data_IF_578181670373
#
_entry.id   IF_578181670373
#
_cell.length_a   1.000
_cell.length_b   1.000
_cell.length_c   1.000
_cell.angle_alpha   90.00
_cell.angle_beta   90.00
_cell.angle_gamma   90.00
#
_symmetry.space_group_name_H-M   'P 1'
#
loop_
_entity.id
_entity.type
_entity.pdbx_description
1 polymer ?
#
# COMPACT_ATOMS: atom_id res chain seq x y z
N UNK A 1 -7.92 7.94 -9.11
CA UNK A 1 -7.98 9.11 -8.15
C UNK A 1 -8.84 10.12 -9.20
N UNK A 2 -10.04 10.66 -7.76
CA UNK A 2 -10.76 11.69 -8.06
C UNK A 2 -9.76 13.12 -8.03
N UNK A 3 -9.72 13.93 -8.99
CA UNK A 3 -9.06 15.13 -9.38
C UNK A 3 -9.45 16.48 -8.13
N UNK A 4 -8.26 17.04 -7.75
CA UNK A 4 -8.63 17.91 -6.56
C UNK A 4 -8.71 19.41 -7.69
N UNK A 5 -10.23 19.86 -7.30
CA UNK A 5 -10.32 21.20 -8.33
C UNK A 5 -11.05 22.34 -7.60
N UNK A 6 -10.61 23.54 -7.77
CA UNK A 6 -10.95 24.46 -7.04
C UNK A 6 -12.37 24.63 -6.78
N UNK A 7 -12.88 25.01 -5.35
CA UNK A 7 -14.33 25.38 -4.93
C UNK A 7 -14.68 26.09 -6.08
N UNK A 8 -16.04 26.08 -6.43
CA UNK A 8 -17.42 26.75 -7.99
C UNK A 8 -16.56 26.80 -9.30
N UNK A 9 -15.03 25.91 -9.93
CA UNK A 9 -14.84 25.42 -11.03
C UNK A 9 -16.05 25.41 -12.00
N UNK A 10 -16.40 26.06 -12.98
CA UNK A 10 -17.75 25.32 -13.68
C UNK A 10 -17.03 24.29 -14.42
N UNK A 11 -16.18 23.78 -14.50
CA UNK A 11 -15.71 22.44 -15.66
C UNK A 11 -16.35 21.04 -14.70
N UNK A 12 -16.30 21.39 -12.92
CA UNK A 12 -16.80 19.87 -12.52
C UNK A 12 -18.17 19.95 -13.00
N UNK A 13 -19.24 20.65 -13.24
CA UNK A 13 -20.56 19.70 -14.19
C UNK A 13 -20.03 19.38 -15.05
N UNK A 14 -19.09 19.25 -16.11
CA UNK A 14 -18.75 19.00 -17.39
C UNK A 14 -18.36 17.65 -16.94
N UNK A 15 -16.72 17.52 -16.25
CA UNK A 15 -16.24 16.27 -15.58
C UNK A 15 -17.08 15.16 -15.22
N UNK A 16 -18.17 16.12 -14.55
CA UNK A 16 -18.90 14.62 -14.07
C UNK A 16 -19.60 13.91 -15.15
N UNK A 17 -20.28 14.97 -15.98
CA UNK A 17 -21.14 14.30 -17.28
C UNK A 17 -20.46 13.08 -18.26
N UNK A 18 -18.60 13.67 -17.93
CA UNK A 18 -17.77 12.64 -18.63
C UNK A 18 -17.44 11.78 -17.68
N UNK A 19 -18.04 11.40 -16.46
CA UNK A 19 -17.73 10.08 -15.66
C UNK A 19 -16.41 10.30 -14.44
N UNK A 20 -15.55 11.39 -15.03
CA UNK A 20 -14.34 12.13 -14.16
C UNK A 20 -15.34 12.21 -12.88
N UNK A 21 -13.92 11.23 -11.82
CA UNK A 21 -14.59 11.62 -10.45
C UNK A 21 -13.81 12.81 -10.12
N UNK A 22 -14.26 14.04 -9.58
CA UNK A 22 -13.90 15.28 -9.01
C UNK A 22 -14.20 15.75 -7.73
N UNK A 23 -13.06 15.73 -7.03
CA UNK A 23 -13.61 16.09 -5.54
C UNK A 23 -13.51 18.03 -5.21
N UNK A 24 -14.32 18.60 -4.63
CA UNK A 24 -13.38 19.71 -4.00
C UNK A 24 -13.00 20.14 -3.04
N UNK A 25 -12.13 21.39 -3.38
CA UNK A 25 -10.96 21.33 -2.24
C UNK A 25 -11.00 20.87 -1.14
N UNK A 26 -12.16 21.92 -0.20
CA UNK A 26 -12.79 21.75 0.89
C UNK A 26 -12.76 20.06 1.32
N UNK A 27 -13.70 19.07 0.71
CA UNK A 27 -14.30 17.90 0.76
C UNK A 27 -12.76 17.18 0.44
N UNK A 28 -11.88 17.28 -0.75
CA UNK A 28 -10.23 17.00 -0.32
C UNK A 28 -9.62 16.69 0.81
N UNK A 29 -9.69 17.71 1.63
CA UNK A 29 -8.81 17.92 2.77
C UNK A 29 -9.61 17.23 4.32
N UNK A 30 -10.87 16.84 3.90
CA UNK A 30 -11.57 15.75 4.18
C UNK A 30 -11.50 14.35 4.21
N UNK A 31 -11.09 14.43 2.94
CA UNK A 31 -10.91 12.72 3.09
C UNK A 31 -9.29 12.87 3.41
N UNK A 32 -9.24 12.01 4.10
CA UNK A 32 -8.20 11.38 5.06
C UNK A 32 -8.06 9.65 4.49
N UNK A 33 -7.26 10.05 2.97
CA UNK A 33 -6.78 8.85 2.97
C UNK A 33 -6.33 7.90 3.53
N UNK A 34 -6.97 7.15 3.79
CA UNK A 34 -6.22 5.97 5.12
C UNK A 34 -5.52 5.59 4.25
N UNK A 35 -4.24 5.12 4.16
CA UNK A 35 -3.53 4.46 3.76
C UNK A 35 -3.47 2.78 3.55
N UNK A 36 -4.20 2.02 3.12
CA UNK A 36 -4.30 0.58 3.08
C UNK A 36 -3.07 -0.15 3.81
N UNK A 37 -3.17 -1.13 5.01
CA UNK A 37 -2.47 -1.64 5.76
C UNK A 37 -2.25 -3.30 5.07
N UNK A 38 -1.30 -3.75 4.56
CA UNK A 38 -1.14 -5.28 3.74
C UNK A 38 -0.10 -5.71 4.55
N UNK A 39 -0.23 -6.70 4.90
CA UNK A 39 0.53 -7.49 5.77
C UNK A 39 0.53 -8.73 4.30
N UNK A 40 2.23 -8.77 4.60
CA UNK A 40 2.24 -10.34 3.48
C UNK A 40 3.20 -11.42 4.45
N UNK A 41 2.82 -12.54 4.36
CA UNK A 41 3.33 -13.56 4.95
C UNK A 41 4.21 -13.98 4.02
N UNK A 42 5.34 -14.03 3.48
CA UNK A 42 5.97 -14.45 2.27
C UNK A 42 6.70 -16.18 2.33
N UNK A 43 6.06 -16.95 2.41
CA UNK A 43 6.76 -18.34 2.41
C UNK A 43 7.44 -18.72 1.51
N UNK A 44 7.71 -18.08 0.44
CA UNK A 44 8.72 -18.38 -0.81
C UNK A 44 10.24 -18.49 -0.67
N UNK A 45 10.66 -19.61 -1.07
CA UNK A 45 12.33 -19.58 -1.04
C UNK A 45 13.15 -18.39 -1.13
N UNK A 46 13.01 -17.86 -2.39
CA UNK A 46 13.24 -16.55 -3.11
C UNK A 46 12.95 -15.39 -2.55
N UNK A 47 13.22 -14.71 -1.62
CA UNK A 47 12.08 -13.66 -1.08
C UNK A 47 12.17 -12.28 -1.74
N UNK A 48 13.30 -11.95 -2.11
CA UNK A 48 13.47 -10.55 -2.57
C UNK A 48 12.60 -10.64 -3.94
N UNK A 49 12.77 -11.83 -4.81
CA UNK A 49 11.97 -12.00 -6.36
C UNK A 49 10.77 -12.03 -5.73
N UNK A 50 10.08 -12.63 -5.22
CA UNK A 50 8.83 -13.07 -4.84
C UNK A 50 8.08 -11.50 -4.08
N UNK A 51 8.67 -10.52 -3.22
CA UNK A 51 8.75 -9.69 -2.67
C UNK A 51 8.84 -8.37 -4.22
N UNK A 52 9.38 -8.28 -4.63
CA UNK A 52 9.18 -7.52 -5.90
C UNK A 52 7.73 -8.01 -7.19
N UNK A 53 7.65 -9.28 -7.23
CA UNK A 53 6.68 -9.53 -7.97
C UNK A 53 5.75 -8.84 -7.58
N UNK A 54 4.95 -8.97 -5.97
CA UNK A 54 3.90 -8.88 -5.57
C UNK A 54 4.05 -6.86 -5.36
N UNK A 55 4.81 -6.42 -4.65
CA UNK A 55 5.13 -4.96 -5.19
C UNK A 55 4.71 -4.39 -5.89
N UNK A 56 5.19 -5.03 -7.06
CA UNK A 56 4.85 -4.66 -8.94
C UNK A 56 3.50 -4.56 -8.59
N UNK A 57 2.42 -5.31 -8.30
CA UNK A 57 1.12 -5.46 -8.76
C UNK A 57 0.20 -4.81 -7.86
N UNK A 58 0.91 -4.44 -6.24
CA UNK A 58 0.29 -3.48 -5.73
C UNK A 58 0.04 -2.33 -6.02
N UNK A 59 1.87 -1.93 -6.40
CA UNK A 59 2.04 0.13 -7.36
C UNK A 59 0.47 0.19 -8.35
N UNK A 60 0.42 -1.14 -8.82
CA UNK A 60 -0.85 -0.37 -10.06
C UNK A 60 -2.14 0.22 -9.45
N UNK A 61 -2.20 0.64 -8.31
CA UNK A 61 -3.36 1.16 -7.92
C UNK A 61 -3.20 2.17 -7.02
N UNK A 62 -4.10 3.23 -7.25
CA UNK A 62 -3.94 5.09 -7.53
C UNK A 62 -4.10 5.37 -5.82
N UNK A 63 -4.23 4.49 -4.92
CA UNK A 63 -4.61 4.13 -3.52
C UNK A 63 -3.28 3.86 -2.66
N UNK A 64 -2.79 4.84 -1.21
CA UNK A 64 -1.39 4.48 -0.59
C UNK A 64 -1.68 3.63 0.13
N UNK A 65 -0.63 2.39 -0.45
CA UNK A 65 -0.88 1.04 0.21
C UNK A 65 0.49 0.63 1.44
N UNK A 66 0.45 0.75 2.29
CA UNK A 66 1.87 0.56 3.17
C UNK A 66 1.95 -0.70 3.58
N UNK A 67 2.61 -1.51 3.30
CA UNK A 67 3.64 -3.01 3.31
C UNK A 67 4.19 -3.47 4.31
N UNK A 68 3.51 -4.33 4.81
CA UNK A 68 4.95 -5.23 6.62
C UNK A 68 4.70 -6.55 5.63
N UNK A 69 6.05 -6.90 6.06
CA UNK A 69 6.28 -8.06 5.50
C UNK A 69 6.38 -9.06 7.06
N UNK A 70 6.13 -10.45 6.93
CA UNK A 70 5.90 -11.37 7.98
C UNK A 70 6.48 -12.62 7.88
N UNK A 71 7.55 -13.26 8.67
CA UNK A 71 8.20 -14.63 8.48
C UNK A 71 7.36 -15.36 9.50
N UNK A 72 7.31 -16.17 9.41
CA UNK A 72 6.75 -17.69 10.38
C UNK A 72 8.30 -17.77 11.31
N UNK A 73 9.21 -17.89 11.23
CA UNK A 73 10.24 -18.57 11.80
C UNK A 73 11.35 -17.92 11.18
N UNK A 74 12.09 -18.00 12.58
CA UNK A 74 13.58 -17.61 12.73
C UNK A 74 14.73 -18.18 12.06
N UNK A 75 14.21 -19.08 11.14
CA UNK A 75 15.23 -20.19 10.20
C UNK A 75 16.14 -19.34 9.25
N UNK A 76 17.34 -19.13 9.23
CA UNK A 76 17.73 -18.82 7.98
C UNK A 76 17.76 -19.09 6.85
N UNK A 77 17.12 -18.33 6.10
CA UNK A 77 17.06 -18.84 4.91
C UNK A 77 18.32 -18.82 4.01
N UNK A 78 18.23 -20.09 3.21
CA UNK A 78 19.15 -20.63 2.83
C UNK A 78 19.31 -19.71 1.20
N UNK A 79 18.81 -18.92 0.80
CA UNK A 79 18.79 -18.10 -0.45
C UNK A 79 18.52 -16.74 -0.25
N UNK A 80 18.54 -15.95 1.19
CA UNK A 80 18.04 -14.47 1.26
C UNK A 80 19.42 -14.42 2.40
N UNK A 81 19.95 -13.03 2.28
CA UNK A 81 21.01 -12.28 3.37
C UNK A 81 20.14 -12.28 4.67
N UNK A 82 20.47 -12.89 5.61
CA UNK A 82 20.03 -12.53 7.16
C UNK A 82 19.81 -11.30 7.90
N UNK A 83 20.80 -9.88 6.78
CA UNK A 83 20.76 -8.65 7.09
C UNK A 83 19.52 -8.13 6.49
N UNK A 84 19.00 -8.66 5.34
CA UNK A 84 17.75 -8.45 4.80
C UNK A 84 16.52 -9.20 5.65
N UNK A 85 16.40 -9.87 6.52
CA UNK A 85 15.69 -10.47 6.66
C UNK A 85 15.43 -9.86 8.14
N UNK A 86 16.70 -9.72 9.09
CA UNK A 86 16.29 -8.46 10.43
C UNK A 86 15.74 -7.59 9.65
N UNK A 87 16.29 -6.56 9.07
CA UNK A 87 16.03 -5.26 8.56
C UNK A 87 14.33 -5.19 8.40
N UNK A 88 13.81 -6.37 7.48
CA UNK A 88 12.43 -5.82 6.46
C UNK A 88 11.55 -6.79 7.16
N UNK A 89 11.72 -8.15 7.56
CA UNK A 89 10.42 -8.74 7.95
C UNK A 89 10.40 -9.01 9.89
N UNK A 90 8.88 -8.61 10.09
CA UNK A 90 8.75 -8.76 11.55
C UNK A 90 8.18 -10.48 12.06
N UNK A 91 8.63 -10.57 13.29
CA UNK A 91 7.27 -11.85 13.61
C UNK A 91 6.04 -11.29 14.08
N UNK A 92 5.55 -12.69 13.95
CA UNK A 92 4.46 -12.60 14.43
C UNK A 92 3.66 -11.91 15.77
N UNK A 93 4.53 -12.36 16.90
CA UNK A 93 4.92 -11.69 17.99
C UNK A 93 4.73 -9.61 18.00
N UNK A 94 5.22 -9.87 17.58
CA UNK A 94 5.72 -8.14 17.26
C UNK A 94 3.97 -7.53 16.79
N UNK A 95 3.27 -7.56 15.73
CA UNK A 95 2.59 -7.31 15.11
C UNK A 95 0.97 -8.24 15.51
N UNK A 96 0.56 -9.13 16.41
CA UNK A 96 -0.30 -9.35 17.28
C UNK A 96 -1.32 -8.16 17.36
N UNK A 97 -0.67 -6.97 18.12
CA UNK A 97 -1.32 -6.21 19.19
C UNK A 97 -1.45 -5.01 18.04
N UNK A 98 -1.03 -5.06 16.26
CA UNK A 98 -1.61 -3.63 15.49
C UNK A 98 -3.06 -4.00 14.96
N UNK A 99 -3.81 -3.12 15.79
CA UNK A 99 -4.76 -3.01 15.22
C UNK A 99 -5.22 -1.99 14.41
#
# INVERSE_FOLDING_TARGET
>A
MPIKIPDALPASAILLQENIACIESTQAEVQDIRALRILILNLMPLKIETEIHLLRMLSNSPLQVQIELLRIDDRASKNTPTDHMVSFYQSFEAIKHNK
#
